data_IF_806832058899
#
_entry.id   IF_806832058899
#
_cell.length_a   1.000
_cell.length_b   1.000
_cell.length_c   1.000
_cell.angle_alpha   90.00
_cell.angle_beta   90.00
_cell.angle_gamma   90.00
#
_symmetry.space_group_name_H-M   'P 1'
#
loop_
_entity.id
_entity.type
_entity.pdbx_description
1 polymer ?
#
# COMPACT_ATOMS: atom_id res chain seq x y z
N UNK A 1 3.50 -15.57 11.14
CA UNK A 1 3.43 -14.13 10.39
C UNK A 1 3.13 -12.87 11.81
N UNK A 2 4.13 -12.33 11.70
CA UNK A 2 3.77 -11.21 12.67
C UNK A 2 2.90 -10.09 12.75
N UNK A 3 2.06 -10.14 14.15
CA UNK A 3 1.25 -9.44 14.21
C UNK A 3 0.68 -8.46 13.13
N UNK A 4 1.96 -6.92 13.66
CA UNK A 4 1.82 -6.07 12.01
C UNK A 4 1.49 -6.49 10.67
N UNK A 5 2.49 -7.84 10.54
CA UNK A 5 2.60 -8.05 8.82
C UNK A 5 0.61 -8.54 8.72
N UNK A 6 0.41 -8.88 9.29
CA UNK A 6 -1.30 -9.44 9.51
C UNK A 6 -2.24 -8.10 9.29
N UNK A 7 -1.85 -7.24 10.33
CA UNK A 7 -2.60 -6.27 10.01
C UNK A 7 -2.85 -5.32 9.11
N UNK A 8 -1.54 -5.43 8.49
CA UNK A 8 -1.02 -4.31 7.03
C UNK A 8 -1.25 -5.04 6.09
N UNK A 9 -2.02 -6.06 5.78
CA UNK A 9 -2.14 -7.12 5.20
C UNK A 9 -3.57 -7.89 4.93
N UNK A 10 -3.79 -7.76 6.06
CA UNK A 10 -5.47 -8.68 6.21
C UNK A 10 -6.77 -7.71 6.52
N UNK A 11 -7.99 -7.91 6.23
CA UNK A 11 -9.09 -7.50 6.97
C UNK A 11 -9.26 -7.65 8.35
N UNK A 12 -10.80 -6.90 8.61
CA UNK A 12 -11.10 -6.70 9.90
C UNK A 12 -10.76 -8.33 10.63
N UNK A 13 -10.95 -9.26 10.04
CA UNK A 13 -11.26 -10.63 10.27
C UNK A 13 -9.52 -11.28 10.31
N UNK A 14 -8.63 -10.22 10.05
CA UNK A 14 -6.81 -10.70 10.05
C UNK A 14 -6.91 -11.97 9.93
N UNK A 15 -7.74 -12.58 8.61
CA UNK A 15 -7.66 -13.93 7.59
C UNK A 15 -7.67 -13.63 6.21
N UNK A 16 -8.47 -12.93 5.81
CA UNK A 16 -8.81 -12.52 4.46
C UNK A 16 -7.16 -11.63 4.39
N UNK A 17 -7.01 -11.88 3.10
CA UNK A 17 -5.82 -10.81 2.61
C UNK A 17 -6.81 -9.54 1.94
N UNK A 18 -6.70 -8.19 2.54
CA UNK A 18 -7.64 -7.21 1.87
C UNK A 18 -6.55 -6.76 0.53
N UNK A 19 -7.24 -7.13 -0.36
CA UNK A 19 -6.68 -6.18 -1.84
C UNK A 19 -6.15 -4.63 -1.90
N UNK A 20 -6.64 -4.20 -1.55
CA UNK A 20 -7.04 -2.52 -1.05
C UNK A 20 -5.47 -2.65 -0.12
N UNK A 21 -5.32 -2.96 0.77
CA UNK A 21 -4.25 -2.78 1.67
C UNK A 21 -2.68 -3.68 1.32
N UNK A 22 -2.98 -4.58 0.58
CA UNK A 22 -1.69 -5.14 -0.12
C UNK A 22 -1.16 -4.19 -1.50
N UNK A 23 -2.24 -3.62 -2.32
CA UNK A 23 -1.84 -2.69 -3.13
C UNK A 23 -0.99 -1.66 -2.91
N UNK A 24 -1.78 -1.10 -1.23
CA UNK A 24 -0.42 -0.23 -0.47
C UNK A 24 0.73 -0.32 0.01
N UNK A 25 0.65 -1.68 0.36
CA UNK A 25 1.76 -2.08 0.49
C UNK A 25 2.75 -1.97 -1.08
N UNK A 26 2.59 -2.61 -1.69
CA UNK A 26 3.32 -2.78 -3.22
C UNK A 26 3.66 -1.34 -3.51
N UNK A 27 2.71 0.24 -3.48
CA UNK A 27 2.86 1.15 -3.90
C UNK A 27 4.03 1.37 -2.98
N UNK A 28 4.27 0.97 -1.88
CA UNK A 28 5.77 2.03 -0.75
C UNK A 28 6.92 0.73 -1.33
N UNK A 29 6.73 -0.52 -1.42
CA UNK A 29 7.34 -1.25 -1.83
C UNK A 29 7.98 -0.98 -3.11
N UNK A 30 7.36 -0.66 -4.12
CA UNK A 30 7.41 0.23 -5.65
C UNK A 30 8.54 1.22 -5.38
N UNK A 31 8.15 2.38 -4.56
CA UNK A 31 9.19 3.15 -4.33
C UNK A 31 10.39 3.05 -3.69
N UNK A 32 10.81 2.59 -2.52
CA UNK A 32 12.20 1.64 -2.47
C UNK A 32 12.56 1.05 -3.28
N UNK A 33 12.26 0.60 -4.08
CA UNK A 33 12.85 -0.63 -5.26
C UNK A 33 13.25 0.69 -5.98
N UNK A 34 12.66 1.55 -6.52
CA UNK A 34 13.23 2.35 -7.49
C UNK A 34 13.77 3.62 -6.89
N UNK A 35 13.96 3.84 -5.47
CA UNK A 35 15.08 4.58 -5.36
C UNK A 35 16.55 3.89 -5.03
N UNK A 36 16.65 2.59 -4.66
CA UNK A 36 17.62 1.67 -4.90
C UNK A 36 18.44 1.29 -6.49
N UNK A 37 17.30 1.27 -7.21
CA UNK A 37 17.83 1.52 -8.65
C UNK A 37 18.31 2.63 -9.34
N UNK A 38 17.59 3.88 -8.81
CA UNK A 38 18.18 5.68 -9.13
C UNK A 38 19.20 5.70 -8.80
N UNK A 39 19.75 4.91 -7.05
CA UNK A 39 20.97 5.15 -7.20
C UNK A 39 21.66 4.20 -7.30
N UNK A 40 21.91 2.63 -8.28
CA UNK A 40 22.81 2.02 -8.58
C UNK A 40 22.94 2.63 -10.08
N UNK A 41 22.14 2.87 -11.01
CA UNK A 41 21.92 3.22 -12.28
C UNK A 41 22.66 4.98 -12.79
N UNK A 42 22.67 5.33 -11.33
CA UNK A 42 22.43 7.40 -11.59
C UNK A 42 22.19 7.68 -12.13
N UNK A 43 20.51 6.96 -12.34
CA UNK A 43 19.63 7.35 -13.03
C UNK A 43 18.75 8.41 -12.30
N UNK A 44 18.30 9.56 -12.61
CA UNK A 44 17.57 10.67 -11.37
C UNK A 44 16.09 9.86 -11.72
N UNK A 45 15.93 10.06 -10.46
CA UNK A 45 14.44 9.83 -9.86
C UNK A 45 13.44 11.07 -8.99
N UNK A 46 12.39 11.10 -9.96
CA UNK A 46 11.52 12.12 -9.06
C UNK A 46 10.79 11.49 -7.81
N UNK A 47 11.18 11.97 -7.02
CA UNK A 47 10.09 11.12 -5.92
C UNK A 47 9.02 12.07 -5.66
N UNK A 48 8.96 13.20 -6.06
CA UNK A 48 7.92 14.30 -5.75
C UNK A 48 6.80 13.96 -6.69
N UNK A 49 7.39 13.40 -7.68
CA UNK A 49 5.83 13.17 -9.31
C UNK A 49 5.52 11.78 -9.18
N UNK A 50 6.65 10.88 -8.21
CA UNK A 50 5.98 9.69 -7.92
C UNK A 50 5.04 10.09 -6.72
N UNK A 51 5.46 10.48 -5.51
CA UNK A 51 4.79 10.59 -4.42
C UNK A 51 3.52 11.82 -4.63
N UNK A 52 2.86 12.55 -5.97
CA UNK A 52 1.98 13.02 -5.88
C UNK A 52 1.10 11.55 -6.69
N UNK A 53 1.55 11.32 -7.01
CA UNK A 53 0.95 9.43 -7.77
C UNK A 53 0.41 8.32 -6.40
N UNK A 54 1.12 8.20 -6.06
CA UNK A 54 1.10 7.51 -5.01
C UNK A 54 0.68 8.28 -3.63
N UNK A 55 0.61 9.32 -3.31
CA UNK A 55 -0.41 10.09 -2.65
C UNK A 55 -2.07 9.61 -3.05
N UNK A 56 -2.11 9.92 -4.11
CA UNK A 56 -3.66 9.96 -4.73
C UNK A 56 -3.95 8.55 -4.82
N UNK A 57 -3.27 7.60 -4.97
CA UNK A 57 -3.77 6.10 -5.15
C UNK A 57 -3.93 5.83 -3.53
N UNK A 58 -3.03 6.17 -2.67
CA UNK A 58 -3.30 5.94 -0.83
C UNK A 58 -4.80 6.75 -0.56
N UNK A 59 -4.65 7.54 -0.95
CA UNK A 59 -6.08 8.75 -0.63
C UNK A 59 -7.53 7.49 -0.94
N UNK A 60 -7.35 7.27 -2.25
CA UNK A 60 -8.25 6.20 -2.67
C UNK A 60 -8.36 4.81 -1.97
N UNK A 61 -7.51 4.49 -1.66
CA UNK A 61 -7.15 2.72 -0.73
C UNK A 61 -7.49 3.63 0.16
N UNK A 62 -7.47 4.29 1.20
CA UNK A 62 -8.41 4.72 2.09
C UNK A 62 -9.86 4.67 2.43
N UNK A 63 -10.28 5.40 1.04
CA UNK A 63 -11.38 5.73 0.66
C UNK A 63 -12.07 4.24 0.58
N UNK A 64 -11.72 3.32 -0.11
CA UNK A 64 -12.18 2.14 -0.63
C UNK A 64 -12.12 1.24 0.51
N UNK A 65 -11.42 1.42 1.61
CA UNK A 65 -11.16 0.55 3.23
C UNK A 65 -12.67 0.96 3.70
N UNK A 66 -12.62 2.20 3.42
CA UNK A 66 -13.91 2.62 4.71
C UNK A 66 -15.00 2.53 3.91
N UNK A 67 -15.46 2.27 2.70
CA UNK A 67 -16.33 1.84 2.25
C UNK A 67 -16.73 0.40 2.12
N UNK A 68 -15.29 -0.87 2.45
CA UNK A 68 -15.56 -2.09 2.92
C UNK A 68 -15.65 -2.54 4.08
N UNK A 69 -15.19 -1.40 4.71
CA UNK A 69 -15.63 -1.61 6.96
C UNK A 69 -16.83 -1.88 6.80
N UNK A 70 -17.80 -1.14 5.98
CA UNK A 70 -19.37 -1.18 6.06
C UNK A 70 -19.90 -2.63 5.25
N UNK A 71 -19.32 -3.44 4.53
CA UNK A 71 -19.65 -4.36 3.79
C UNK A 71 -18.95 -5.59 4.35
N UNK A 72 -17.64 -5.86 4.84
CA UNK A 72 -16.80 -6.81 5.62
C UNK A 72 -17.86 -8.03 6.27
N UNK A 73 -17.65 -8.90 6.29
CA UNK A 73 -18.46 -9.93 7.49
C UNK A 73 -17.41 -9.25 8.88
N UNK A 74 -18.00 -9.11 9.84
CA UNK A 74 -17.77 -8.70 11.22
C UNK A 74 -17.57 -10.05 12.39
N UNK A 75 -16.06 -10.62 12.82
CA UNK A 75 -15.93 -11.19 13.93
C UNK A 75 -17.18 -11.22 15.17
#
# INVERSE_FOLDING_TARGET
MNQVVKDILTGIDGQSFAIVKVLGFAVVLVFILIEVAAFITGKPFDGQAYGIGAGAAIAAMGGAIKLSETSEPKP
#
